data_IF_573986773676
#
_entry.id   IF_573986773676
#
_cell.length_a   1.000
_cell.length_b   1.000
_cell.length_c   1.000
_cell.angle_alpha   90.00
_cell.angle_beta   90.00
_cell.angle_gamma   90.00
#
_symmetry.space_group_name_H-M   'P 1'
#
loop_
_entity.id
_entity.type
_entity.pdbx_description
1 polymer ?
#
# COMPACT_ATOMS: atom_id res chain seq x y z
N UNK A 1 23.42 -10.28 -8.12
CA UNK A 1 22.86 -9.28 -9.27
C UNK A 1 23.62 -8.53 -9.43
N UNK A 2 23.62 -8.13 -10.99
CA UNK A 2 24.27 -6.97 -11.83
C UNK A 2 24.17 -6.10 -11.05
N UNK A 3 24.75 -5.03 -11.12
CA UNK A 3 25.40 -3.41 -10.82
C UNK A 3 24.23 -2.65 -11.82
N UNK A 4 23.56 -2.20 -11.30
CA UNK A 4 22.32 -1.55 -12.10
C UNK A 4 23.46 -0.03 -12.02
N UNK A 5 23.98 0.36 -13.28
CA UNK A 5 24.83 1.32 -13.81
C UNK A 5 23.50 2.69 -13.46
N UNK A 6 24.48 3.82 -12.72
CA UNK A 6 23.64 4.75 -12.47
C UNK A 6 24.15 5.96 -13.46
N UNK A 7 23.00 6.40 -14.32
CA UNK A 7 23.40 6.95 -15.25
C UNK A 7 22.60 8.83 -14.66
N UNK A 8 22.83 10.03 -15.67
CA UNK A 8 22.13 11.19 -15.00
C UNK A 8 21.95 11.95 -16.58
N UNK A 9 20.91 12.20 -16.28
CA UNK A 9 20.04 13.26 -17.27
C UNK A 9 20.16 14.90 -16.83
N UNK A 10 20.30 15.74 -17.73
CA UNK A 10 21.23 17.27 -17.82
C UNK A 10 19.52 17.70 -18.20
N UNK A 11 18.84 18.31 -16.75
CA UNK A 11 18.42 19.19 -16.71
C UNK A 11 18.52 20.80 -16.40
N UNK A 12 18.45 21.52 -17.35
CA UNK A 12 18.89 22.60 -17.24
C UNK A 12 20.53 22.66 -16.63
N UNK A 13 20.80 22.95 -15.94
CA UNK A 13 22.43 23.29 -15.07
C UNK A 13 22.26 22.48 -13.86
N UNK A 14 21.40 21.01 -13.95
CA UNK A 14 21.41 20.05 -12.89
C UNK A 14 21.42 19.20 -13.15
N UNK A 15 21.87 18.10 -12.71
CA UNK A 15 22.16 16.40 -13.31
C UNK A 15 21.22 15.99 -12.40
N UNK A 16 20.63 15.14 -13.04
CA UNK A 16 19.10 14.06 -12.50
C UNK A 16 20.11 12.68 -12.45
N UNK A 17 20.15 11.75 -11.59
CA UNK A 17 20.59 10.62 -11.09
C UNK A 17 18.91 9.45 -11.90
N UNK A 18 19.86 8.19 -12.59
CA UNK A 18 18.35 8.05 -12.92
C UNK A 18 19.23 6.36 -13.42
N UNK A 19 18.56 5.30 -13.38
CA UNK A 19 18.51 4.07 -13.76
C UNK A 19 17.62 3.24 -14.49
N UNK A 20 18.06 2.47 -15.45
CA UNK A 20 17.23 1.52 -16.44
C UNK A 20 17.52 0.38 -15.90
N UNK A 21 16.17 -0.80 -15.80
CA UNK A 21 16.38 -1.92 -14.88
C UNK A 21 15.49 -2.29 -16.44
N UNK A 22 15.79 -4.04 -16.60
CA UNK A 22 14.84 -4.59 -17.77
C UNK A 22 14.92 -4.16 -19.14
N UNK A 23 14.73 -5.16 -20.27
CA UNK A 23 14.70 -4.39 -21.64
C UNK A 23 13.56 -5.08 -22.09
N UNK A 24 12.37 -4.76 -21.40
CA UNK A 24 10.80 -5.14 -22.09
C UNK A 24 10.84 -4.02 -22.90
N UNK A 25 9.96 -3.82 -24.10
CA UNK A 25 9.46 -3.08 -24.92
C UNK A 25 8.30 -1.29 -25.15
N UNK A 26 8.23 -1.87 -23.66
CA UNK A 26 7.36 -0.48 -22.92
C UNK A 26 8.10 -0.23 -21.42
N UNK A 27 8.31 1.17 -21.70
CA UNK A 27 9.19 2.27 -20.70
C UNK A 27 7.92 2.33 -19.64
N UNK A 28 8.22 2.25 -18.16
CA UNK A 28 7.47 2.26 -17.28
C UNK A 28 8.52 3.05 -16.35
N UNK A 29 8.39 4.71 -16.29
CA UNK A 29 8.93 5.80 -15.18
C UNK A 29 8.34 5.53 -13.83
N UNK A 30 8.97 5.12 -12.40
CA UNK A 30 8.13 5.67 -11.50
C UNK A 30 8.68 6.85 -10.56
N UNK A 31 7.72 7.88 -10.28
CA UNK A 31 7.61 9.19 -9.95
C UNK A 31 7.51 8.15 -8.42
N UNK A 32 8.67 8.60 -7.43
CA UNK A 32 8.06 7.80 -6.29
C UNK A 32 8.21 8.82 -5.40
N UNK A 33 7.36 8.71 -4.10
CA UNK A 33 7.52 9.50 -2.92
C UNK A 33 8.54 9.98 -2.24
N UNK A 34 8.08 11.31 -1.76
CA UNK A 34 9.26 11.84 -1.10
C UNK A 34 10.20 12.13 -1.21
N UNK A 35 11.33 11.20 -0.67
CA UNK A 35 13.06 11.23 -0.72
C UNK A 35 13.22 10.33 -1.32
N UNK A 36 14.57 10.01 -2.16
CA UNK A 36 14.48 8.46 -3.31
C UNK A 36 16.09 8.57 -2.92
N UNK A 37 16.87 7.81 -2.90
CA UNK A 37 18.08 7.27 -3.33
C UNK A 37 18.48 5.97 -4.37
N UNK A 38 18.14 5.98 -6.09
CA UNK A 38 18.18 5.23 -6.45
C UNK A 38 19.31 3.85 -6.39
N UNK A 39 20.65 3.44 -5.80
CA UNK A 39 21.35 2.91 -5.27
C UNK A 39 21.05 2.28 -3.81
N UNK A 40 20.18 3.09 -2.84
CA UNK A 40 19.77 2.41 -1.97
C UNK A 40 18.60 1.73 -1.56
N UNK A 41 17.90 2.15 -2.93
CA UNK A 41 16.48 1.00 -3.21
C UNK A 41 16.75 -0.34 -3.44
N UNK A 42 18.00 -0.76 -3.90
CA UNK A 42 18.63 -1.78 -4.21
C UNK A 42 19.11 -2.72 -2.70
N UNK A 43 19.24 -2.04 -1.86
CA UNK A 43 19.65 -2.50 -0.68
C UNK A 43 18.70 -2.88 0.57
N UNK A 44 17.00 -2.43 -0.33
CA UNK A 44 16.13 -2.80 0.78
C UNK A 44 15.31 -4.20 -0.26
N UNK A 45 15.46 -5.34 0.18
CA UNK A 45 15.28 -6.87 -0.40
C UNK A 45 14.04 -6.41 -1.00
N UNK A 46 12.58 -6.00 -0.20
CA UNK A 46 11.65 -6.44 -0.56
C UNK A 46 11.20 -5.09 -1.90
N UNK A 47 11.46 -4.25 -1.63
CA UNK A 47 11.76 -3.06 -2.68
C UNK A 47 12.36 -3.30 -4.35
N UNK A 48 14.09 -4.04 -4.08
CA UNK A 48 14.57 -5.01 -5.00
C UNK A 48 13.95 -6.01 -5.70
N UNK A 49 13.05 -6.39 -4.79
CA UNK A 49 11.77 -7.62 -5.13
C UNK A 49 11.18 -6.91 -6.15
N UNK A 50 10.20 -5.78 -5.83
CA UNK A 50 9.49 -5.43 -6.10
C UNK A 50 9.65 -4.94 -7.53
N UNK A 51 10.78 -4.23 -7.84
CA UNK A 51 11.53 -3.70 -8.85
C UNK A 51 11.99 -4.59 -10.04
N UNK A 52 12.55 -5.46 -9.70
CA UNK A 52 12.95 -6.57 -10.25
C UNK A 52 11.72 -7.61 -10.88
N UNK A 53 10.66 -7.30 -10.44
CA UNK A 53 9.26 -8.11 -10.61
C UNK A 53 8.88 -6.80 -11.59
N UNK A 54 8.54 -5.85 -11.43
CA UNK A 54 8.27 -4.99 -12.91
C UNK A 54 9.14 -4.79 -13.90
N UNK A 55 10.32 -5.29 -13.94
CA UNK A 55 11.99 -5.13 -15.10
C UNK A 55 11.35 -6.50 -15.61
N UNK A 56 10.41 -7.64 -15.70
CA UNK A 56 10.57 -8.67 -15.92
C UNK A 56 9.36 -8.40 -17.12
N UNK A 57 8.44 -7.18 -17.58
CA UNK A 57 7.73 -7.24 -18.61
C UNK A 57 7.88 -5.68 -19.00
N UNK A 58 8.62 -4.57 -18.27
CA UNK A 58 8.65 -3.07 -19.21
C UNK A 58 10.63 -3.17 -18.68
N UNK A 59 10.66 -2.19 -19.59
CA UNK A 59 12.38 -1.42 -19.03
C UNK A 59 11.65 0.21 -18.55
N UNK A 60 12.21 -0.71 -16.77
CA UNK A 60 11.90 0.35 -15.45
C UNK A 60 13.11 1.48 -15.44
N UNK A 61 12.84 2.60 -15.14
CA UNK A 61 13.03 3.81 -15.35
C UNK A 61 13.04 4.09 -13.84
N UNK A 62 13.86 4.33 -13.00
CA UNK A 62 14.00 4.91 -11.73
C UNK A 62 15.13 6.04 -11.42
N UNK A 63 14.40 7.39 -10.68
CA UNK A 63 15.60 8.13 -10.77
C UNK A 63 15.24 9.15 -9.44
N UNK A 64 16.48 9.82 -8.77
CA UNK A 64 16.25 10.20 -7.74
C UNK A 64 15.57 11.85 -8.36
N UNK A 65 14.99 12.31 -7.15
CA UNK A 65 14.55 13.90 -7.33
C UNK A 65 15.47 14.42 -7.02
N UNK A 66 15.66 15.86 -7.58
CA UNK A 66 16.76 17.26 -7.58
C UNK A 66 16.50 17.26 -5.76
N UNK A 67 18.04 17.22 -5.87
CA UNK A 67 18.41 17.38 -4.32
C UNK A 67 17.98 16.44 -3.33
N UNK A 68 17.68 14.66 -3.86
CA UNK A 68 17.68 13.83 -3.14
C UNK A 68 18.45 13.16 -4.01
N UNK A 69 19.19 11.62 -3.34
CA UNK A 69 20.05 10.60 -2.90
C UNK A 69 21.07 10.90 -4.25
N UNK A 70 21.38 10.76 -5.31
CA UNK A 70 22.37 10.90 -5.78
C UNK A 70 22.48 12.18 -7.22
N UNK A 71 21.20 12.44 -7.37
CA UNK A 71 20.91 14.07 -7.97
C UNK A 71 21.36 15.56 -7.57
N UNK A 72 21.98 16.18 -8.35
CA UNK A 72 22.73 17.30 -7.99
C UNK A 72 21.63 18.03 -6.54
N UNK A 73 22.82 18.31 -5.63
CA UNK A 73 21.85 18.96 -4.62
C UNK A 73 21.29 20.53 -4.58
N UNK A 74 20.42 20.76 -3.94
CA UNK A 74 19.98 22.11 -4.15
C UNK A 74 19.88 22.73 -2.79
N UNK A 75 19.59 23.74 -2.27
CA UNK A 75 19.28 24.50 -1.27
C UNK A 75 18.56 24.61 -1.06
N UNK A 76 17.62 23.79 0.70
CA UNK A 76 16.82 23.95 0.62
C UNK A 76 15.15 25.03 0.46
N UNK A 77 15.99 26.24 0.47
CA UNK A 77 15.35 27.34 0.33
C UNK A 77 15.17 27.62 -1.04
N UNK A 78 15.52 26.77 -2.18
CA UNK A 78 15.53 27.07 -3.11
C UNK A 78 14.86 25.39 -3.90
N UNK A 79 14.16 24.81 -3.23
CA UNK A 79 14.16 23.65 -3.97
C UNK A 79 13.11 23.78 -5.19
N UNK A 80 12.88 23.50 -6.38
CA UNK A 80 11.99 23.95 -7.67
C UNK A 80 10.48 23.73 -7.82
N UNK A 81 9.67 24.41 -7.47
CA UNK A 81 8.16 24.08 -8.07
C UNK A 81 8.32 23.22 -9.02
N UNK A 82 6.61 22.63 -8.82
CA UNK A 82 6.60 21.40 -9.50
C UNK A 82 6.73 21.47 -11.03
N UNK A 83 6.84 22.77 -11.29
CA UNK A 83 6.54 22.84 -13.09
C UNK A 83 8.20 22.53 -13.20
N UNK A 84 9.30 22.70 -12.24
CA UNK A 84 10.66 22.74 -12.66
C UNK A 84 10.94 21.38 -12.70
N UNK A 85 9.69 20.29 -11.67
CA UNK A 85 10.37 18.84 -11.64
C UNK A 85 9.58 18.31 -12.35
N UNK A 86 8.41 18.62 -13.39
CA UNK A 86 8.18 18.22 -14.70
C UNK A 86 9.01 18.50 -15.51
N UNK A 87 9.83 19.50 -15.69
CA UNK A 87 10.93 19.30 -16.60
C UNK A 87 12.44 18.23 -16.49
N UNK A 88 12.50 18.23 -15.26
CA UNK A 88 13.59 16.92 -14.55
C UNK A 88 12.78 15.88 -15.35
N UNK A 89 11.74 15.53 -15.03
CA UNK A 89 11.33 14.19 -15.47
C UNK A 89 10.97 13.91 -17.00
N UNK A 90 10.74 15.20 -17.27
CA UNK A 90 11.06 15.09 -19.00
C UNK A 90 12.52 15.06 -19.78
N UNK A 91 13.50 15.21 -19.00
CA UNK A 91 14.88 15.58 -19.38
C UNK A 91 15.55 13.93 -19.20
N UNK A 92 14.83 13.07 -18.28
CA UNK A 92 14.96 11.85 -17.98
C UNK A 92 14.38 10.75 -18.97
N UNK A 93 12.98 11.47 -19.47
CA UNK A 93 12.37 10.58 -20.47
C UNK A 93 13.35 10.84 -22.10
N UNK A 94 13.93 11.83 -21.73
CA UNK A 94 14.86 12.31 -23.63
C UNK A 94 15.98 11.11 -23.16
N UNK A 95 17.03 11.34 -22.02
CA UNK A 95 18.05 10.62 -21.91
C UNK A 95 17.99 9.29 -21.76
N UNK A 96 16.75 8.61 -21.45
CA UNK A 96 16.52 7.46 -21.61
C UNK A 96 15.84 6.86 -22.76
N UNK A 97 16.28 7.92 -24.14
CA UNK A 97 15.81 7.48 -25.43
C UNK A 97 14.54 6.63 -25.33
N UNK A 98 13.38 7.04 -24.57
CA UNK A 98 11.95 6.74 -24.57
C UNK A 98 11.10 7.92 -25.66
N UNK A 99 10.49 7.11 -26.22
CA UNK A 99 9.92 7.99 -27.12
C UNK A 99 7.87 8.29 -26.36
N UNK A 100 8.03 7.29 -25.55
CA UNK A 100 6.90 7.21 -25.20
C UNK A 100 6.83 6.28 -23.73
N UNK A 101 6.55 6.78 -22.58
CA UNK A 101 6.21 6.25 -20.99
C UNK A 101 4.98 6.31 -20.39
N UNK A 102 4.62 4.74 -20.00
CA UNK A 102 3.91 5.02 -18.86
C UNK A 102 4.83 5.15 -17.62
N UNK A 103 3.46 5.94 -16.82
CA UNK A 103 4.03 6.88 -15.40
C UNK A 103 3.52 6.26 -14.48
N UNK A 104 4.03 5.57 -13.31
CA UNK A 104 3.52 5.49 -12.02
C UNK A 104 4.69 6.04 -11.34
N UNK A 105 2.44 7.44 -10.36
CA UNK A 105 3.40 8.05 -9.58
C UNK A 105 3.00 7.13 -8.44
N UNK A 106 3.87 7.59 -7.13
CA UNK A 106 3.31 6.36 -6.06
C UNK A 106 3.57 7.54 -4.52
N UNK A 107 2.43 7.94 -4.10
CA UNK A 107 2.04 8.25 -3.09
C UNK A 107 2.07 10.33 -3.54
N UNK A 108 3.15 10.90 -2.85
CA UNK A 108 3.37 12.59 -3.36
C UNK A 108 3.86 12.32 -4.97
N UNK A 109 3.97 11.29 -5.43
CA UNK A 109 4.62 11.26 -6.80
C UNK A 109 3.60 11.44 -7.79
N UNK A 110 2.44 11.10 -7.41
CA UNK A 110 1.07 11.63 -8.01
C UNK A 110 0.47 12.45 -8.61
N UNK A 111 0.38 13.55 -7.51
CA UNK A 111 0.55 14.65 -8.15
C UNK A 111 1.73 15.24 -9.48
N UNK A 112 2.80 14.92 -9.54
CA UNK A 112 3.65 14.95 -10.42
C UNK A 112 3.21 14.63 -11.94
N UNK A 113 3.37 13.30 -11.58
CA UNK A 113 2.71 12.29 -12.59
C UNK A 113 1.32 12.62 -13.34
N UNK A 114 0.45 13.21 -12.62
CA UNK A 114 -0.52 13.43 -12.98
C UNK A 114 -0.54 14.81 -14.19
N UNK A 115 0.65 15.54 -13.49
CA UNK A 115 0.72 17.09 -14.12
C UNK A 115 1.46 16.92 -15.23
N UNK A 116 2.29 16.14 -15.49
CA UNK A 116 3.44 15.05 -16.27
C UNK A 116 2.27 14.75 -17.42
N UNK A 117 1.92 13.93 -17.05
CA UNK A 117 0.28 13.42 -18.32
C UNK A 117 -0.75 14.15 -18.82
N UNK A 118 -0.99 15.56 -18.17
CA UNK A 118 -1.48 16.54 -18.82
C UNK A 118 -0.75 17.50 -19.48
N UNK A 119 0.10 17.82 -19.14
CA UNK A 119 1.73 18.91 -19.84
C UNK A 119 1.86 18.07 -20.94
N UNK A 120 2.59 16.75 -21.12
CA UNK A 120 2.75 15.75 -22.68
C UNK A 120 2.31 14.94 -22.55
N UNK A 121 1.31 14.68 -23.22
CA UNK A 121 -0.01 13.54 -23.45
C UNK A 121 0.49 13.00 -24.26
N UNK A 122 1.32 13.47 -25.65
CA UNK A 122 2.27 12.93 -26.48
C UNK A 122 3.05 11.88 -26.01
N UNK A 123 3.84 12.50 -24.50
CA UNK A 123 4.93 11.53 -24.65
C UNK A 123 4.54 10.49 -23.23
N UNK A 124 3.25 10.45 -23.08
CA UNK A 124 3.01 9.44 -21.78
C UNK A 124 1.50 8.57 -22.27
N UNK A 125 1.66 7.15 -22.20
CA UNK A 125 0.77 6.25 -23.10
C UNK A 125 0.03 5.71 -21.79
N UNK A 126 0.40 5.75 -20.61
CA UNK A 126 -0.38 5.33 -19.02
C UNK A 126 0.20 6.00 -18.04
N UNK A 127 -1.27 6.56 -17.07
CA UNK A 127 -1.21 6.98 -15.81
C UNK A 127 -1.14 5.99 -15.07
N UNK A 128 -0.46 5.83 -13.63
CA UNK A 128 -0.77 5.02 -12.91
C UNK A 128 -0.67 5.75 -11.83
N UNK A 129 -1.67 5.80 -10.91
CA UNK A 129 -1.03 6.13 -9.38
C UNK A 129 -1.37 5.12 -8.33
N UNK A 130 -0.62 5.46 -7.28
CA UNK A 130 -0.71 4.17 -6.45
C UNK A 130 -0.70 5.07 -4.94
N UNK A 131 -1.69 4.49 -3.98
CA UNK A 131 -1.47 5.33 -2.68
C UNK A 131 -1.60 7.32 -2.66
N UNK A 132 -2.18 7.58 -3.86
CA UNK A 132 -1.72 8.91 -3.98
C UNK A 132 -3.13 10.03 -3.96
N UNK A 133 -2.89 10.94 -3.91
CA UNK A 133 -3.86 12.48 -3.16
C UNK A 133 -3.66 13.38 -4.68
N UNK A 134 -4.86 13.81 -4.57
CA UNK A 134 -5.06 15.10 -5.66
C UNK A 134 -4.65 16.41 -4.26
N UNK A 135 -4.64 16.70 -3.22
CA UNK A 135 -4.56 17.43 -2.50
C UNK A 135 -4.07 17.19 -0.71
N UNK A 136 -3.26 16.87 0.12
CA UNK A 136 -3.05 16.67 1.20
C UNK A 136 -3.59 17.46 2.59
N UNK A 137 -4.19 18.80 2.28
CA UNK A 137 -4.57 19.36 3.35
C UNK A 137 -6.11 19.71 2.73
N UNK A 138 -7.10 18.99 4.32
CA UNK A 138 -8.65 18.77 3.61
C UNK A 138 -9.18 20.07 3.81
N UNK A 139 -10.32 20.34 3.22
CA UNK A 139 -10.92 21.78 3.17
C UNK A 139 -12.58 21.14 2.67
N UNK A 140 -13.48 22.19 2.54
CA UNK A 140 -14.92 22.01 2.89
C UNK A 140 -15.67 20.16 2.05
N UNK A 141 -14.89 20.39 0.75
CA UNK A 141 -15.11 19.29 -0.27
C UNK A 141 -14.12 18.10 -0.38
N UNK A 142 -13.04 18.24 0.51
CA UNK A 142 -12.17 17.22 0.37
C UNK A 142 -11.43 17.08 2.01
N UNK A 143 -12.49 16.12 2.36
CA UNK A 143 -12.02 16.16 3.85
C UNK A 143 -11.25 15.24 3.96
N UNK A 144 -10.42 14.69 3.53
CA UNK A 144 -9.59 13.85 3.71
C UNK A 144 -8.04 14.31 3.46
N UNK A 145 -6.73 13.92 4.51
CA UNK A 145 -5.58 14.13 4.69
C UNK A 145 -5.35 14.59 5.94
N UNK A 146 -4.09 15.84 6.18
CA UNK A 146 -4.29 16.33 7.66
C UNK A 146 -4.27 17.47 7.42
N UNK A 147 -4.66 18.19 8.68
CA UNK A 147 -4.55 19.53 9.03
C UNK A 147 -3.33 20.49 9.51
N UNK A 148 -3.07 21.47 8.86
CA UNK A 148 -2.28 22.54 8.81
C UNK A 148 -1.25 21.99 10.03
N UNK A 149 -2.12 22.00 10.91
CA UNK A 149 -1.53 22.24 12.25
C UNK A 149 -0.83 20.38 12.68
N UNK A 150 -1.30 19.57 11.94
CA UNK A 150 -0.82 18.22 12.19
C UNK A 150 0.18 18.23 11.50
N UNK A 151 0.22 18.84 9.62
CA UNK A 151 1.53 18.44 9.53
C UNK A 151 2.91 19.03 9.85
N UNK A 152 2.80 20.48 10.87
CA UNK A 152 3.79 20.90 11.78
C UNK A 152 4.12 20.50 12.30
N UNK A 153 3.34 19.38 13.20
CA UNK A 153 3.84 18.64 14.07
C UNK A 153 4.38 17.36 13.25
N UNK A 154 4.00 16.99 12.35
CA UNK A 154 4.87 16.42 11.31
C UNK A 154 6.58 16.34 11.00
N UNK A 155 6.63 17.75 10.82
CA UNK A 155 7.83 18.65 10.10
C UNK A 155 8.64 18.31 11.60
N UNK A 156 8.12 19.03 12.72
CA UNK A 156 9.08 19.11 13.76
C UNK A 156 9.40 17.90 14.32
N UNK A 157 8.67 16.72 14.55
CA UNK A 157 8.99 15.69 14.70
C UNK A 157 10.43 14.75 13.62
N UNK A 158 9.58 14.83 12.71
CA UNK A 158 10.74 14.62 11.26
C UNK A 158 12.08 15.21 11.77
N UNK A 159 12.11 17.02 11.84
CA UNK A 159 13.25 17.31 12.37
C UNK A 159 14.07 16.73 13.17
N UNK A 160 13.47 16.75 14.51
CA UNK A 160 14.13 16.32 15.99
C UNK A 160 14.19 14.73 15.75
N UNK A 161 13.85 13.79 14.88
CA UNK A 161 14.14 12.64 14.74
C UNK A 161 14.91 11.92 13.26
N UNK A 162 15.37 12.72 12.63
CA UNK A 162 15.93 12.71 10.96
C UNK A 162 17.24 11.44 11.65
N UNK A 163 16.92 10.35 10.85
CA UNK A 163 18.07 8.93 11.15
C UNK A 163 17.85 8.05 11.98
N UNK A 164 15.93 8.24 12.31
CA UNK A 164 15.05 7.51 13.17
C UNK A 164 14.18 6.68 12.02
N UNK A 165 13.63 5.21 11.87
CA UNK A 165 13.01 4.59 10.86
C UNK A 165 11.60 5.78 10.88
N UNK A 166 11.44 6.72 10.67
CA UNK A 166 10.43 7.85 11.02
C UNK A 166 9.37 7.79 9.67
N UNK A 167 8.24 7.26 10.23
CA UNK A 167 6.41 7.13 9.29
C UNK A 167 7.00 5.74 9.00
N UNK A 168 7.58 5.05 9.51
CA UNK A 168 7.51 3.68 9.30
C UNK A 168 6.32 2.64 9.68
N UNK A 169 5.87 3.29 10.81
CA UNK A 169 4.27 2.63 11.49
C UNK A 169 3.23 2.79 10.92
N UNK A 170 3.27 3.93 9.77
CA UNK A 170 2.24 4.60 9.26
C UNK A 170 2.58 3.70 7.18
N UNK A 171 3.80 3.93 7.09
CA UNK A 171 4.11 3.45 5.47
C UNK A 171 3.93 1.81 5.58
N UNK A 172 4.54 1.38 6.50
CA UNK A 172 4.67 -0.31 6.48
C UNK A 172 4.49 -0.80 8.06
N UNK A 173 3.15 -1.00 8.60
CA UNK A 173 2.48 -1.23 9.62
C UNK A 173 2.68 -2.80 9.82
N UNK A 174 3.03 -4.04 8.64
CA UNK A 174 3.27 -4.82 9.05
C UNK A 174 4.48 -5.07 9.31
N UNK A 175 5.29 -4.95 8.80
CA UNK A 175 6.92 -4.67 9.07
C UNK A 175 7.65 -3.54 10.19
N UNK A 176 6.84 -2.73 10.70
CA UNK A 176 7.35 -1.84 11.43
C UNK A 176 7.87 -1.79 12.88
N UNK A 177 7.36 -3.27 13.28
CA UNK A 177 8.24 -3.83 14.73
C UNK A 177 9.25 -4.67 13.97
N UNK A 178 9.87 -4.83 13.22
CA UNK A 178 11.08 -6.01 12.54
C UNK A 178 12.53 -4.76 12.83
N UNK A 179 13.20 -5.14 13.62
CA UNK A 179 14.07 -4.20 13.76
C UNK A 179 15.14 -4.25 12.47
N UNK A 180 15.28 -5.06 11.65
CA UNK A 180 16.31 -5.16 10.54
C UNK A 180 15.42 -4.18 9.15
N UNK A 181 14.42 -4.44 8.99
CA UNK A 181 13.37 -2.91 8.28
C UNK A 181 13.44 -1.63 8.99
N UNK A 182 13.55 -1.30 9.78
CA UNK A 182 13.63 -0.15 11.11
C UNK A 182 14.94 0.20 9.95
N UNK A 183 16.36 -0.69 10.49
CA UNK A 183 17.63 -0.04 10.46
C UNK A 183 17.60 0.46 8.69
N UNK A 184 17.56 -0.46 7.94
CA UNK A 184 17.56 -0.48 6.42
C UNK A 184 16.46 0.97 6.29
N UNK A 185 15.49 1.00 6.51
CA UNK A 185 14.32 2.35 6.21
C UNK A 185 15.37 3.41 7.38
N UNK A 186 15.65 3.30 8.02
CA UNK A 186 16.90 4.58 8.57
C UNK A 186 18.04 5.13 7.76
N UNK A 187 18.26 4.07 7.04
CA UNK A 187 19.56 3.81 6.58
C UNK A 187 19.43 4.96 4.92
N UNK A 188 17.78 4.70 4.51
CA UNK A 188 17.59 4.79 3.51
C UNK A 188 17.28 5.98 3.46
N UNK A 189 16.40 6.81 4.57
CA UNK A 189 15.95 8.26 4.61
C UNK A 189 17.37 9.20 4.70
N UNK A 190 18.65 8.44 5.80
CA UNK A 190 19.54 9.30 5.75
C UNK A 190 20.45 9.32 4.43
N UNK A 191 20.52 7.97 3.90
CA UNK A 191 21.32 8.26 2.38
C UNK A 191 20.60 8.63 1.09
N UNK A 192 19.13 8.98 1.33
CA UNK A 192 18.74 10.20 0.38
C UNK A 192 18.28 11.32 0.66
N UNK A 193 18.14 11.98 1.48
CA UNK A 193 18.12 13.31 1.84
C UNK A 193 18.71 13.84 3.54
N UNK A 194 19.12 15.06 3.61
CA UNK A 194 19.62 15.89 4.43
C UNK A 194 18.49 16.54 5.60
N UNK A 195 18.13 16.57 6.66
CA UNK A 195 16.86 16.78 7.22
C UNK A 195 16.14 17.90 6.97
N UNK A 196 17.02 18.52 6.38
CA UNK A 196 16.27 20.24 6.01
C UNK A 196 15.99 20.18 4.18
N UNK A 197 16.69 19.13 3.34
CA UNK A 197 15.98 18.94 2.69
C UNK A 197 14.61 18.24 2.66
N UNK A 198 14.60 16.85 3.17
CA UNK A 198 13.77 16.31 3.34
C UNK A 198 12.42 17.44 3.96
N UNK A 199 12.59 18.43 4.77
CA UNK A 199 11.57 19.15 5.66
C UNK A 199 11.22 19.90 4.58
N UNK A 200 11.66 20.63 3.71
CA UNK A 200 12.04 21.34 2.59
C UNK A 200 10.83 21.01 1.27
N UNK A 201 10.90 19.56 1.11
CA UNK A 201 10.50 18.64 0.20
C UNK A 201 8.96 18.49 1.01
N UNK A 202 8.78 17.98 2.17
CA UNK A 202 7.70 17.73 2.81
C UNK A 202 6.39 19.14 2.82
N UNK A 203 7.18 20.04 3.48
CA UNK A 203 6.56 21.30 3.18
C UNK A 203 5.65 21.89 1.91
N UNK A 204 6.73 21.86 0.85
CA UNK A 204 6.72 21.95 -0.66
C UNK A 204 5.09 21.00 -1.07
N UNK A 205 5.60 19.58 -0.56
CA UNK A 205 4.34 18.45 -1.12
C UNK A 205 3.12 18.98 -0.46
N UNK A 206 2.79 19.40 0.83
CA UNK A 206 1.68 19.59 1.50
C UNK A 206 0.89 20.68 0.74
N UNK A 207 1.22 21.51 0.13
CA UNK A 207 0.78 22.87 -0.38
C UNK A 207 0.78 21.98 -2.52
N UNK A 208 0.55 21.06 -2.68
CA UNK A 208 0.02 20.35 -4.00
C UNK A 208 -1.39 20.57 -4.26
N UNK A 209 -1.92 21.47 -5.00
CA UNK A 209 -3.44 20.94 -5.27
C UNK A 209 -3.41 20.63 -6.53
N UNK A 210 -3.77 19.48 -7.11
CA UNK A 210 -4.06 19.30 -8.20
C UNK A 210 -5.71 19.23 -8.70
N UNK A 211 -6.52 19.36 -7.95
CA UNK A 211 -7.80 18.83 -8.21
C UNK A 211 -8.48 19.69 -9.80
N UNK A 212 -7.89 20.63 -9.76
CA UNK A 212 -8.80 21.61 -11.57
C UNK A 212 -8.32 20.84 -12.24
N UNK A 213 -6.93 19.91 -12.38
CA UNK A 213 -6.26 18.96 -12.99
C UNK A 213 -6.78 17.77 -13.70
N UNK A 214 -7.18 17.11 -12.70
CA UNK A 214 -7.88 15.64 -12.99
C UNK A 214 -8.74 15.55 -14.34
N UNK A 215 -9.79 16.68 -13.87
CA UNK A 215 -10.65 16.69 -15.32
C UNK A 215 -10.03 16.51 -16.93
N UNK A 216 -8.41 16.97 -16.85
CA UNK A 216 -8.14 17.57 -17.85
C UNK A 216 -7.19 16.22 -18.54
N UNK A 217 -6.99 15.15 -17.44
CA UNK A 217 -6.26 13.60 -17.82
C UNK A 217 -7.27 12.85 -18.78
N UNK A 218 -6.27 13.10 -20.69
CA UNK A 218 -6.48 12.34 -21.42
C UNK A 218 -6.13 10.48 -21.73
N UNK A 219 -5.07 10.59 -21.01
CA UNK A 219 -4.16 9.08 -21.16
C UNK A 219 -4.99 8.44 -20.74
N UNK A 220 -5.12 7.17 -20.97
CA UNK A 220 -5.81 5.64 -20.07
C UNK A 220 -5.02 5.71 -18.44
N UNK A 221 -5.87 5.96 -17.63
CA UNK A 221 -5.27 5.77 -16.48
C UNK A 221 -5.71 4.61 -15.27
N UNK A 222 -5.20 4.47 -14.49
CA UNK A 222 -4.96 3.19 -13.39
C UNK A 222 -5.02 3.65 -11.88
N UNK A 223 -5.62 3.52 -11.02
CA UNK A 223 -5.80 3.53 -9.78
C UNK A 223 -5.62 2.82 -9.11
N UNK A 224 -4.55 2.71 -8.06
CA UNK A 224 -4.26 1.15 -7.07
C UNK A 224 -4.28 2.09 -5.44
N UNK A 225 -4.68 1.35 -4.74
CA UNK A 225 -4.85 1.86 -3.36
C UNK A 225 -5.50 0.50 -2.51
N UNK A 226 -4.04 0.62 -1.26
CA UNK A 226 -5.09 -0.09 -0.35
C UNK A 226 -6.18 0.24 0.47
N UNK A 227 -7.21 -0.38 0.82
CA UNK A 227 -8.44 0.16 1.63
C UNK A 227 -8.07 0.26 2.91
N UNK A 228 -7.18 -0.08 3.68
CA UNK A 228 -6.99 0.26 4.95
C UNK A 228 -5.45 1.48 5.32
N UNK A 229 -4.75 1.69 4.13
CA UNK A 229 -3.70 2.52 3.84
C UNK A 229 -3.99 3.59 5.10
N UNK A 230 -2.81 3.62 5.93
CA UNK A 230 -2.30 4.77 7.35
C UNK A 230 -2.30 6.00 7.20
N UNK A 231 -1.27 6.34 6.20
CA UNK A 231 -0.59 7.35 5.76
C UNK A 231 -1.99 8.28 4.51
N UNK A 232 -2.49 7.18 3.66
CA UNK A 232 -3.00 7.97 2.71
C UNK A 232 -4.62 7.63 2.50
N UNK A 233 -5.13 8.26 3.00
CA UNK A 233 -6.83 7.65 3.03
C UNK A 233 -7.26 7.22 1.68
N UNK A 234 -7.99 5.94 1.80
CA UNK A 234 -8.62 5.25 0.50
C UNK A 234 -9.70 6.46 -0.27
N UNK A 235 -10.17 7.62 0.21
CA UNK A 235 -10.69 8.08 -0.23
C UNK A 235 -10.44 9.53 -1.23
N UNK A 236 -9.26 9.60 -0.77
CA UNK A 236 -8.22 10.43 -1.68
C UNK A 236 -7.81 9.69 -3.50
N UNK A 237 -8.75 8.39 -3.34
CA UNK A 237 -8.29 8.02 -4.42
C UNK A 237 -9.50 7.39 -4.95
N UNK A 238 -10.49 7.07 -4.17
CA UNK A 238 -11.95 7.49 -4.45
C UNK A 238 -12.69 9.06 -5.27
N UNK A 239 -11.48 9.73 -5.09
CA UNK A 239 -12.00 11.47 -5.59
C UNK A 239 -11.44 11.55 -6.75
N UNK A 240 -10.22 10.70 -7.07
CA UNK A 240 -9.33 10.89 -8.04
C UNK A 240 -10.10 10.07 -9.16
N UNK A 241 -10.79 8.87 -8.65
CA UNK A 241 -11.37 8.21 -9.75
C UNK A 241 -12.42 8.91 -10.28
N UNK A 242 -13.22 9.58 -9.63
CA UNK A 242 -14.46 10.14 -10.08
C UNK A 242 -13.91 11.26 -10.83
N UNK A 243 -13.06 12.19 -10.93
CA UNK A 243 -12.32 13.20 -11.84
C UNK A 243 -11.47 12.85 -12.60
N UNK A 244 -11.09 11.93 -12.77
CA UNK A 244 -10.20 11.65 -14.20
C UNK A 244 -11.15 10.14 -14.73
N UNK A 245 -11.30 11.42 -15.85
CA UNK A 245 -12.31 10.73 -16.91
C UNK A 245 -11.81 9.01 -17.33
N UNK A 246 -12.79 8.25 -17.53
CA UNK A 246 -11.93 7.01 -17.90
C UNK A 246 -11.43 6.17 -16.94
N UNK A 247 -10.72 6.45 -15.58
CA UNK A 247 -9.95 6.15 -14.75
C UNK A 247 -10.27 4.66 -14.17
N UNK A 248 -9.41 3.55 -13.76
CA UNK A 248 -9.90 2.69 -13.50
C UNK A 248 -9.49 2.78 -11.93
N UNK A 249 -10.18 2.09 -11.39
CA UNK A 249 -9.51 1.49 -9.64
C UNK A 249 -9.72 0.30 -9.20
N UNK A 250 -8.60 0.20 -8.81
CA UNK A 250 -8.06 -1.25 -8.31
C UNK A 250 -8.26 -1.13 -6.69
N UNK A 251 -9.20 -1.61 -5.78
CA UNK A 251 -8.65 -1.58 -4.26
C UNK A 251 -8.32 -3.12 -4.03
N UNK A 252 -7.09 -2.33 -3.44
CA UNK A 252 -6.19 -3.80 -2.78
C UNK A 252 -6.47 -3.44 -1.26
N UNK A 253 -6.38 -5.26 -1.00
CA UNK A 253 -6.56 -5.45 0.59
C UNK A 253 -5.05 -5.05 1.50
N UNK A 254 -5.57 -4.54 2.73
CA UNK A 254 -4.55 -4.43 3.37
C UNK A 254 -3.87 -3.06 4.01
N UNK A 255 -2.56 -2.63 4.75
CA UNK A 255 -2.41 -1.25 5.78
C UNK A 255 -1.52 -0.49 5.05
N UNK A 256 -0.32 -1.54 4.48
CA UNK A 256 0.97 -1.01 3.80
C UNK A 256 0.37 0.10 2.73
N UNK A 257 1.26 1.18 3.29
CA UNK A 257 1.15 2.27 2.12
C UNK A 257 2.29 1.94 1.27
N UNK A 258 3.39 1.39 1.07
CA UNK A 258 4.49 1.28 0.03
C UNK A 258 3.93 -0.79 -0.61
N UNK A 259 4.76 -0.35 -1.39
CA UNK A 259 3.44 -1.15 -2.61
C UNK A 259 3.94 -2.10 -2.69
N UNK A 260 5.62 -2.81 -1.67
CA UNK A 260 6.39 -3.35 -1.66
C UNK A 260 6.60 -4.33 -0.59
N UNK A 261 5.77 -3.83 0.31
CA UNK A 261 5.03 -4.49 1.62
C UNK A 261 3.37 -5.11 1.19
N UNK A 262 3.10 -6.22 2.32
CA UNK A 262 2.26 -7.02 1.89
C UNK A 262 2.26 -7.86 0.63
N UNK A 263 0.42 -8.01 0.25
CA UNK A 263 0.63 -9.12 -1.25
C UNK A 263 0.87 -8.09 -2.21
N UNK A 264 2.32 -8.27 -2.92
CA UNK A 264 2.96 -7.31 -3.89
C UNK A 264 2.53 -8.23 -5.28
N UNK A 265 1.88 -9.21 -5.38
CA UNK A 265 1.39 -10.38 -6.37
C UNK A 265 0.28 -9.81 -7.12
N UNK A 266 -1.15 -8.98 -6.12
CA UNK A 266 -1.85 -8.54 -6.55
C UNK A 266 -1.51 -7.31 -7.26
N UNK A 267 -0.83 -6.08 -6.95
CA UNK A 267 -0.25 -4.73 -7.22
C UNK A 267 0.49 -4.91 -8.51
N UNK A 268 1.39 -5.58 -8.59
CA UNK A 268 1.93 -6.40 -9.59
C UNK A 268 1.09 -6.89 -11.02
N UNK A 269 0.46 -7.54 -10.94
CA UNK A 269 -0.56 -7.93 -11.36
C UNK A 269 -1.81 -7.39 -11.89
N UNK A 270 -2.30 -6.21 -11.29
CA UNK A 270 -2.27 -5.03 -11.88
C UNK A 270 -2.16 -4.05 -12.36
N UNK A 271 -0.60 -3.71 -12.93
CA UNK A 271 0.00 -2.99 -12.89
C UNK A 271 0.31 -3.51 -14.59
N UNK A 272 0.57 -5.02 -14.65
CA UNK A 272 0.86 -5.81 -15.61
C UNK A 272 -0.42 -5.93 -16.53
N UNK A 273 -1.24 -6.01 -15.87
CA UNK A 273 -2.61 -6.18 -16.89
C UNK A 273 -2.78 -5.08 -17.25
N UNK A 274 -3.16 -3.98 -17.23
CA UNK A 274 -2.95 -3.03 -17.58
C UNK A 274 -2.75 -1.82 -18.71
N UNK A 275 -0.77 -2.42 -18.64
CA UNK A 275 0.09 -2.17 -19.69
C UNK A 275 0.20 -2.52 -20.90
N UNK A 276 -0.09 -4.23 -20.33
CA UNK A 276 0.37 -5.23 -21.81
C UNK A 276 -0.97 -5.78 -22.05
N UNK A 277 -2.21 -5.21 -21.49
CA UNK A 277 -3.24 -6.07 -22.57
C UNK A 277 -3.65 -7.76 -21.98
N UNK A 278 -3.29 -7.87 -20.57
CA UNK A 278 -4.08 -9.54 -20.27
C UNK A 278 -5.58 -8.93 -19.53
N UNK A 279 -6.47 -9.71 -19.73
CA UNK A 279 -7.76 -9.26 -18.34
C UNK A 279 -7.75 -8.13 -17.57
N UNK A 280 -7.92 -7.10 -17.85
CA UNK A 280 -7.95 -6.02 -16.75
C UNK A 280 -8.66 -7.20 -15.53
N UNK A 281 -8.19 -6.77 -14.37
CA UNK A 281 -9.29 -7.21 -12.90
C UNK A 281 -9.41 -5.75 -12.99
N UNK A 282 -10.95 -5.86 -14.00
CA UNK A 282 -11.36 -4.43 -13.61
C UNK A 282 -12.53 -4.70 -12.60
N UNK A 283 -13.02 -4.17 -11.43
CA UNK A 283 -13.56 -3.81 -10.46
C UNK A 283 -13.35 -2.55 -9.61
N UNK A 284 -13.78 -1.71 -10.35
CA UNK A 284 -14.37 0.09 -9.92
C UNK A 284 -15.99 -0.12 -9.78
N UNK A 285 -16.55 -1.08 -10.43
CA UNK A 285 -18.21 -1.02 -9.85
C UNK A 285 -18.71 -2.16 -9.34
N UNK A 286 -17.80 -3.01 -8.54
CA UNK A 286 -18.24 -4.01 -7.81
C UNK A 286 -18.16 -3.85 -6.14
N UNK A 287 -17.67 -2.56 -6.27
CA UNK A 287 -17.13 -1.89 -4.79
C UNK A 287 -18.16 -1.72 -3.62
N UNK A 288 -19.51 -1.73 -3.79
CA UNK A 288 -20.51 -1.08 -3.63
C UNK A 288 -21.29 -2.94 -2.74
N UNK A 289 -20.94 -3.31 -2.10
CA UNK A 289 -21.55 -4.32 -1.49
C UNK A 289 -23.05 -4.48 -2.06
N UNK A 290 -23.58 -4.92 -2.89
CA UNK A 290 -24.98 -4.82 -3.72
C UNK A 290 -25.92 -5.70 -2.32
N UNK A 291 -26.99 -5.44 -1.94
CA UNK A 291 -27.75 -6.03 -1.32
C UNK A 291 -27.73 -7.97 -1.23
N UNK A 292 -27.39 -8.48 -2.63
CA UNK A 292 -26.98 -9.47 -2.66
C UNK A 292 -25.50 -10.36 -1.45
N UNK A 293 -24.73 -9.50 -2.26
CA UNK A 293 -23.58 -9.25 -1.57
C UNK A 293 -23.10 -9.57 0.21
N UNK A 294 -24.36 -8.34 1.14
CA UNK A 294 -24.36 -7.92 2.05
C UNK A 294 -25.44 -9.17 2.52
N UNK A 295 -26.25 -10.08 1.90
CA UNK A 295 -27.54 -10.86 1.91
C UNK A 295 -25.98 -12.48 2.03
N UNK A 296 -25.44 -12.45 0.92
CA UNK A 296 -24.39 -13.93 1.02
C UNK A 296 -23.55 -13.70 2.43
N UNK A 297 -22.57 -12.36 2.77
CA UNK A 297 -21.97 -12.24 3.92
C UNK A 297 -22.75 -12.53 5.39
N UNK A 298 -23.89 -12.34 5.35
CA UNK A 298 -24.42 -13.24 6.78
C UNK A 298 -25.21 -14.31 6.37
N UNK A 299 -25.05 -15.13 5.43
CA UNK A 299 -25.01 -16.73 5.21
C UNK A 299 -23.75 -17.04 5.22
N UNK A 300 -22.54 -16.56 5.02
CA UNK A 300 -21.36 -16.61 5.80
C UNK A 300 -20.84 -16.58 6.97
N UNK A 301 -21.63 -15.82 7.76
CA UNK A 301 -21.52 -15.51 9.33
C UNK A 301 -22.45 -16.84 9.70
N UNK A 302 -23.32 -17.08 9.77
CA UNK A 302 -24.42 -17.83 9.91
C UNK A 302 -23.24 -19.42 9.45
N UNK A 303 -22.91 -19.73 8.60
CA UNK A 303 -22.43 -21.10 8.08
C UNK A 303 -21.17 -21.30 9.12
N UNK A 304 -20.00 -20.17 9.50
CA UNK A 304 -19.17 -20.02 10.46
C UNK A 304 -19.54 -20.40 11.36
N UNK A 305 -21.00 -20.15 12.43
CA UNK A 305 -21.59 -19.94 13.28
C UNK A 305 -21.61 -21.60 13.68
N UNK A 306 -22.21 -22.54 12.44
CA UNK A 306 -22.62 -23.80 12.53
C UNK A 306 -21.72 -24.49 12.29
N UNK A 307 -20.43 -24.30 11.30
CA UNK A 307 -18.79 -25.05 11.19
C UNK A 307 -17.77 -24.80 11.16
N UNK A 308 -17.78 -24.08 12.37
CA UNK A 308 -16.71 -23.14 13.22
C UNK A 308 -15.36 -23.75 13.57
N UNK A 309 -15.67 -25.45 13.73
CA UNK A 309 -14.94 -26.52 13.98
C UNK A 309 -13.50 -26.99 12.22
N UNK A 310 -15.16 -26.68 11.12
CA UNK A 310 -14.06 -27.13 9.82
C UNK A 310 -12.85 -26.20 9.80
N UNK A 311 -11.69 -27.10 8.55
CA UNK A 311 -10.87 -26.43 8.07
C UNK A 311 -11.36 -25.00 6.92
N UNK A 312 -10.87 -23.72 7.02
CA UNK A 312 -11.65 -23.05 6.28
C UNK A 312 -10.74 -23.16 5.24
N UNK A 313 -10.95 -22.87 3.62
CA UNK A 313 -10.15 -22.52 2.83
C UNK A 313 -10.92 -20.72 2.34
N UNK A 314 -10.70 -19.60 2.28
CA UNK A 314 -11.21 -18.69 1.78
C UNK A 314 -11.70 -18.68 0.56
N UNK A 315 -11.16 -19.34 -0.27
CA UNK A 315 -11.34 -19.13 -1.64
C UNK A 315 -12.32 -20.20 -1.77
N UNK A 316 -12.96 -21.39 -1.09
CA UNK A 316 -13.93 -22.06 -1.40
C UNK A 316 -14.92 -21.44 -0.61
N UNK A 317 -14.91 -20.85 0.28
CA UNK A 317 -15.91 -20.11 1.57
C UNK A 317 -16.24 -19.09 0.45
N UNK A 318 -15.55 -18.61 -0.18
CA UNK A 318 -16.35 -17.10 -1.15
C UNK A 318 -17.12 -17.87 -2.21
N UNK A 319 -16.54 -18.94 -3.09
CA UNK A 319 -17.41 -19.61 -4.36
C UNK A 319 -18.46 -20.27 -3.77
N UNK A 320 -18.84 -20.65 -2.52
CA UNK A 320 -19.55 -20.80 -2.37
C UNK A 320 -20.93 -20.53 -1.59
N UNK A 321 -20.75 -19.23 -1.62
CA UNK A 321 -21.51 -17.87 -1.34
C UNK A 321 -21.72 -17.09 -2.38
N UNK A 322 -21.19 -17.45 -3.79
CA UNK A 322 -21.13 -16.17 -4.93
C UNK A 322 -20.24 -15.19 -4.65
N UNK A 323 -19.75 -15.02 -3.94
CA UNK A 323 -18.63 -14.00 -3.44
C UNK A 323 -16.95 -14.39 -4.01
N UNK A 324 -16.73 -13.31 -4.37
CA UNK A 324 -14.89 -13.25 -4.24
C UNK A 324 -14.06 -13.07 -3.15
N UNK A 325 -13.22 -13.59 -3.66
CA UNK A 325 -12.27 -13.44 -2.46
C UNK A 325 -12.16 -12.07 -1.37
N UNK A 326 -12.03 -10.88 -2.74
CA UNK A 326 -12.05 -9.73 -2.47
C UNK A 326 -13.39 -9.39 -1.31
N UNK A 327 -14.54 -9.75 -1.69
CA UNK A 327 -15.66 -9.43 -1.30
C UNK A 327 -16.16 -9.63 -0.08
N UNK A 328 -15.77 -11.25 0.18
CA UNK A 328 -15.66 -11.83 1.24
C UNK A 328 -14.98 -11.46 2.29
N UNK A 329 -13.75 -10.95 2.37
CA UNK A 329 -12.80 -10.34 3.14
C UNK A 329 -13.18 -8.95 3.65
N UNK A 330 -13.58 -8.72 3.11
CA UNK A 330 -13.40 -6.74 3.06
C UNK A 330 -14.71 -6.59 3.44
N UNK A 331 -16.30 -7.01 2.86
CA UNK A 331 -17.37 -7.08 3.43
C UNK A 331 -17.32 -7.94 5.12
N UNK A 332 -16.76 -9.21 4.78
CA UNK A 332 -17.10 -9.21 6.42
C UNK A 332 -16.40 -8.30 7.18
N UNK A 333 -15.39 -8.03 7.12
CA UNK A 333 -14.92 -7.23 8.14
C UNK A 333 -15.46 -6.07 8.02
N UNK A 334 -15.90 -5.11 7.26
CA UNK A 334 -17.37 -3.65 7.23
C UNK A 334 -18.55 -4.31 7.91
N UNK A 335 -18.53 -5.39 7.67
CA UNK A 335 -20.19 -5.72 8.31
C UNK A 335 -20.17 -6.40 9.82
N UNK A 336 -18.70 -7.00 10.39
CA UNK A 336 -19.17 -8.00 11.16
C UNK A 336 -17.75 -6.98 12.14
N UNK A 337 -17.17 -6.06 11.82
CA UNK A 337 -16.10 -5.59 12.60
C UNK A 337 -14.52 -6.60 12.60
N UNK A 338 -14.58 -7.62 11.93
CA UNK A 338 -13.46 -8.57 11.85
C UNK A 338 -13.42 -9.58 10.66
N UNK A 339 -11.86 -9.68 10.74
CA UNK A 339 -11.93 -10.24 9.05
C UNK A 339 -12.08 -12.08 9.30
N UNK A 340 -12.49 -12.45 8.77
CA UNK A 340 -13.32 -13.91 8.45
C UNK A 340 -12.93 -14.92 9.45
N UNK A 341 -11.28 -15.23 9.20
CA UNK A 341 -10.77 -16.21 10.08
C UNK A 341 -10.65 -15.97 11.15
N UNK A 342 -9.77 -14.37 11.64
CA UNK A 342 -10.71 -14.40 13.08
C UNK A 342 -11.73 -14.36 14.19
N UNK A 343 -12.53 -13.99 13.24
CA UNK A 343 -14.20 -14.56 13.13
C UNK A 343 -14.14 -16.06 14.06
N UNK A 344 -13.68 -16.85 12.56
CA UNK A 344 -13.75 -18.69 13.35
C UNK A 344 -12.98 -18.96 15.00
N UNK A 345 -11.80 -18.24 14.56
CA UNK A 345 -10.54 -18.52 16.18
C UNK A 345 -11.38 -18.21 16.96
N UNK A 346 -12.59 -16.74 17.20
CA UNK A 346 -13.26 -16.37 18.63
C UNK A 346 -14.73 -17.45 18.68
N UNK A 347 -14.88 -17.94 17.93
CA UNK A 347 -15.98 -18.60 17.82
C UNK A 347 -15.67 -20.32 18.32
N UNK A 348 -14.72 -20.84 18.08
CA UNK A 348 -14.20 -21.96 18.23
C UNK A 348 -13.36 -21.71 19.99
N UNK A 349 -12.74 -20.67 20.18
CA UNK A 349 -12.48 -20.20 21.79
C UNK A 349 -13.54 -20.10 22.61
N UNK A 350 -14.61 -19.29 22.48
CA UNK A 350 -16.15 -18.77 23.12
C UNK A 350 -16.86 -20.81 23.50
N UNK A 351 -16.61 -21.22 22.18
CA UNK A 351 -17.05 -22.61 22.07
C UNK A 351 -16.26 -23.35 23.32
N UNK A 352 -14.98 -23.55 23.10
CA UNK A 352 -14.34 -24.46 24.20
C UNK A 352 -14.67 -23.67 25.71
N UNK A 353 -14.68 -22.42 25.64
CA UNK A 353 -14.59 -22.17 27.05
C UNK A 353 -16.16 -22.67 27.80
N UNK A 354 -17.21 -22.29 27.01
CA UNK A 354 -17.99 -22.91 27.18
C UNK A 354 -18.45 -24.54 28.05
N UNK A 355 -17.73 -24.94 26.78
CA UNK A 355 -17.41 -26.78 27.30
C UNK A 355 -16.56 -26.60 28.45
N UNK A 356 -15.65 -26.00 28.50
CA UNK A 356 -14.70 -26.10 30.26
C UNK A 356 -15.65 -25.85 30.93
N UNK A 357 -16.91 -24.97 30.93
CA UNK A 357 -17.62 -24.94 32.13
C UNK A 357 -18.71 -25.02 32.18
N UNK A 358 -19.12 -26.14 31.35
CA UNK A 358 -20.57 -26.91 31.25
C UNK A 358 -20.31 -28.39 30.99
N UNK A 359 -18.95 -28.79 31.10
CA UNK A 359 -18.87 -30.78 31.13
C UNK A 359 -17.42 -31.11 31.41
N UNK A 360 -17.47 -32.05 31.75
CA UNK A 360 -15.92 -33.07 32.23
C UNK A 360 -15.17 -33.27 30.99
N UNK A 361 -15.42 -33.30 29.87
CA UNK A 361 -14.50 -33.66 29.19
C UNK A 361 -13.44 -33.25 28.98
N UNK A 362 -12.61 -34.23 28.66
CA UNK A 362 -11.13 -34.15 28.80
C UNK A 362 -10.76 -32.61 27.57
N UNK A 363 -9.58 -32.10 28.14
CA UNK A 363 -9.21 -30.69 27.44
C UNK A 363 -8.71 -30.88 25.69
N UNK A 364 -8.02 -32.25 25.87
CA UNK A 364 -7.65 -32.78 24.45
C UNK A 364 -8.97 -33.24 23.68
N UNK A 365 -9.89 -33.82 24.27
CA UNK A 365 -11.21 -33.57 23.16
C UNK A 365 -11.91 -32.33 23.28
N UNK A 366 -11.76 -31.66 24.03
CA UNK A 366 -12.26 -30.78 23.42
C UNK A 366 -11.79 -29.68 22.53
N UNK A 367 -10.09 -29.45 22.41
CA UNK A 367 -9.42 -28.98 21.67
C UNK A 367 -9.54 -29.33 19.84
N UNK A 368 -10.57 -31.05 20.14
CA UNK A 368 -10.27 -31.72 19.02
C UNK A 368 -11.97 -31.27 18.70
N UNK A 369 -12.51 -31.01 19.09
CA UNK A 369 -14.14 -31.15 18.88
C UNK A 369 -14.13 -29.28 19.06
N UNK A 370 -13.49 -28.52 19.07
CA UNK A 370 -13.78 -27.13 18.27
C UNK A 370 -12.51 -26.91 17.54
N UNK A 371 -11.68 -27.77 16.67
CA UNK A 371 -11.12 -28.43 15.38
C UNK A 371 -9.44 -28.03 15.44
N UNK A 372 -8.98 -27.78 16.61
CA UNK A 372 -7.64 -27.63 16.66
C UNK A 372 -7.13 -29.33 16.98
N UNK A 373 -6.40 -29.52 15.55
CA UNK A 373 -5.59 -30.83 15.81
C UNK A 373 -4.64 -31.18 16.73
N UNK A 374 -4.01 -30.11 17.28
CA UNK A 374 -2.96 -29.97 18.11
C UNK A 374 -3.39 -29.55 19.87
N UNK A 375 -3.73 -30.32 20.85
CA UNK A 375 -4.16 -29.53 22.20
C UNK A 375 -2.71 -28.50 22.83
N UNK A 376 -1.50 -28.52 22.11
CA UNK A 376 -1.01 -27.33 22.57
C UNK A 376 -0.70 -25.97 22.23
N UNK A 377 -1.64 -26.08 20.75
CA UNK A 377 -1.87 -25.44 19.88
C UNK A 377 -3.36 -24.26 20.49
N UNK A 378 -4.29 -25.13 20.77
CA UNK A 378 -5.39 -24.97 21.51
C UNK A 378 -5.30 -23.97 22.81
N UNK A 379 -4.20 -25.02 23.61
CA UNK A 379 -3.86 -24.15 24.61
C UNK A 379 -3.25 -22.79 24.79
N UNK A 380 -2.61 -22.72 24.50
CA UNK A 380 -1.76 -21.46 23.52
C UNK A 380 -2.80 -20.37 23.14
N UNK A 381 -2.91 -20.75 22.35
CA UNK A 381 -4.46 -19.86 21.59
C UNK A 381 -5.72 -18.94 22.64
N UNK A 382 -5.98 -20.19 23.67
CA UNK A 382 -6.38 -20.31 24.88
C UNK A 382 -6.14 -18.88 25.78
N UNK A 383 -5.23 -19.30 26.28
CA UNK A 383 -4.03 -18.84 26.95
C UNK A 383 -4.29 -16.80 26.42
N UNK A 384 -4.30 -17.23 25.05
CA UNK A 384 -3.91 -15.67 24.42
C UNK A 384 -5.18 -15.31 24.27
N UNK A 385 -6.01 -15.21 24.22
CA UNK A 385 -7.75 -15.04 24.34
C UNK A 385 -8.03 -14.26 25.65
N UNK A 386 -7.93 -15.61 26.89
CA UNK A 386 -8.37 -15.48 28.04
C UNK A 386 -7.61 -15.07 29.48
N UNK A 387 -6.36 -14.81 28.93
CA UNK A 387 -5.34 -14.65 30.01
C UNK A 387 -5.12 -15.61 30.76
N UNK A 388 -5.51 -16.88 30.58
CA UNK A 388 -4.94 -17.96 31.53
C UNK A 388 -5.16 -19.34 30.62
N UNK A 389 -4.61 -20.72 31.24
CA UNK A 389 -4.71 -21.87 30.44
C UNK A 389 -6.06 -22.55 30.39
N UNK A 390 -6.51 -23.09 29.96
CA UNK A 390 -7.99 -24.21 29.81
C UNK A 390 -8.38 -24.93 31.07
N UNK A 391 -7.23 -25.49 31.59
CA UNK A 391 -6.94 -25.96 32.65
C UNK A 391 -6.92 -25.37 34.09
N UNK A 392 -6.54 -24.18 34.01
CA UNK A 392 -6.41 -23.11 35.41
C UNK A 392 -8.07 -22.69 34.90
N UNK A 393 -8.51 -22.65 34.12
CA UNK A 393 -10.24 -22.16 33.98
C UNK A 393 -11.01 -22.72 34.27
N UNK A 394 -10.58 -24.19 33.95
CA UNK A 394 -11.81 -25.43 34.30
C UNK A 394 -11.96 -25.22 35.94
N UNK A 395 -10.51 -25.12 36.80
CA UNK A 395 -10.33 -25.35 37.76
C UNK A 395 -11.12 -24.08 38.73
N UNK A 396 -11.14 -22.88 38.24
CA UNK A 396 -11.57 -21.41 38.68
C UNK A 396 -13.05 -21.87 38.68
N UNK A 397 -13.76 -22.78 37.83
CA UNK A 397 -15.26 -22.99 37.66
C UNK A 397 -15.34 -23.95 38.50
N UNK A 398 -15.04 -24.80 38.83
CA UNK A 398 -15.16 -26.33 39.44
C UNK A 398 -14.88 -25.81 41.19
N UNK A 399 -14.72 -24.81 42.07
CA UNK A 399 -15.20 -24.41 43.45
C UNK A 399 -16.19 -23.73 43.70
N UNK A 400 -17.26 -23.65 43.05
CA UNK A 400 -18.55 -23.05 43.00
C UNK A 400 -19.54 -24.54 43.18
#
# INVERSE_FOLDING_TARGET
MQKTETKYAQSGKVNIAYQIVGEGSLDLIIVAGWVTNVEEMWNMPELAAWLNRLSQFCRLIIFDKRGTGLSDRVEPGRLPGITQRMQDLRAIVEAADSREVAVLGLSEGGPLATLFAVEYPELVSHLLLYGSYARWIPDGEYPWGLSRQQHQKTLEHMQSNWGQPIGLHLMAPSRANDPATQERWATYLRRSASPGTAAALYRMNIEIDIREVLPKVTVPSLILHRTDDRLIEFGHSQYMHRQIPGAQLVQLPGDDHLPWFGDITEVIDAIQSFLIGGKAVVNAQDDILNPEDVTALYQVRQFLQESYAEKLQLKTLARRFGLNQYKLKYGFRKLFDTPVIAYQHQLRLETAKTMLRTTDIPIVEIADAVGYRQANNFSAAFKREFGMTPSHFRKLQGTG
#
